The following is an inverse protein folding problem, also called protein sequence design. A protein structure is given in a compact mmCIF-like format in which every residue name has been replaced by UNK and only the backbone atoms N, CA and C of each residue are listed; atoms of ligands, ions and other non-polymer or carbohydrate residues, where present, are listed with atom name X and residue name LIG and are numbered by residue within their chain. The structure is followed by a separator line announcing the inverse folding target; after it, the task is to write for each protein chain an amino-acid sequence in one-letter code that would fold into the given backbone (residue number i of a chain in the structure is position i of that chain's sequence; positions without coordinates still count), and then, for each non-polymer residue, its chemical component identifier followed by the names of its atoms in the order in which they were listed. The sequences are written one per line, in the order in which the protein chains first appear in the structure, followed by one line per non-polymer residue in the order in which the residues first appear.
data_IF_050570035331
#
_entry.id   IF_050570035331
#
_cell.length_a   1.000
_cell.length_b   1.000
_cell.length_c   1.000
_cell.angle_alpha   90.00
_cell.angle_beta   90.00
_cell.angle_gamma   90.00
#
_symmetry.space_group_name_H-M   'P 1'
#
loop_
_entity.id
_entity.type
_entity.pdbx_description
1 polymer ?
#
# COMPACT_ATOMS: atom_id res chain seq x y z
N UNK A 1 -11.10 27.61 28.45
CA UNK A 1 -11.75 27.46 26.91
C UNK A 1 -11.55 26.48 26.57
N UNK A 2 -12.00 25.12 26.69
CA UNK A 2 -11.38 23.94 25.39
C UNK A 2 -12.11 24.33 24.09
N UNK A 3 -10.55 24.48 22.65
CA UNK A 3 -10.64 24.68 21.93
C UNK A 3 -11.35 24.13 20.77
N UNK A 4 -12.13 24.10 20.15
CA UNK A 4 -13.01 23.26 18.98
C UNK A 4 -12.25 22.81 17.97
N UNK A 5 -12.12 21.18 17.92
CA UNK A 5 -10.68 21.05 16.77
C UNK A 5 -11.89 20.56 15.43
N UNK A 6 -11.52 20.93 14.33
CA UNK A 6 -12.38 21.00 13.07
C UNK A 6 -11.76 18.86 12.84
N UNK A 7 -13.13 18.43 12.38
CA UNK A 7 -12.68 17.09 11.71
C UNK A 7 -13.30 16.72 10.66
N UNK A 8 -12.78 17.42 9.57
CA UNK A 8 -12.99 16.83 8.12
C UNK A 8 -12.72 15.07 7.41
N UNK A 9 -14.35 15.03 7.54
CA UNK A 9 -14.59 13.53 7.36
C UNK A 9 -14.22 12.92 5.59
N UNK A 10 -13.34 12.19 5.23
CA UNK A 10 -13.17 11.70 3.74
C UNK A 10 -13.96 10.58 3.33
N UNK A 11 -14.06 10.18 2.49
CA UNK A 11 -14.16 8.59 1.89
C UNK A 11 -13.00 7.89 1.84
N UNK A 12 -11.95 7.82 1.26
CA UNK A 12 -11.18 7.39 0.57
C UNK A 12 -9.53 8.39 1.17
N UNK A 13 -9.01 7.28 1.60
CA UNK A 13 -7.54 8.15 2.26
C UNK A 13 -6.83 9.36 1.77
N UNK A 14 -6.52 8.55 0.49
CA UNK A 14 -5.89 9.94 -0.15
C UNK A 14 -6.69 11.18 -0.51
N UNK A 15 -7.88 11.20 -0.65
CA UNK A 15 -8.52 12.78 -0.46
C UNK A 15 -8.07 13.71 0.44
N UNK A 16 -7.40 13.29 1.17
CA UNK A 16 -6.31 13.77 2.79
C UNK A 16 -5.64 15.17 2.26
N UNK A 17 -4.68 14.30 0.95
CA UNK A 17 -3.57 15.17 -0.02
C UNK A 17 -3.89 16.44 -0.31
N UNK A 18 -4.86 16.46 -1.20
CA UNK A 18 -5.69 17.69 -1.61
C UNK A 18 -6.01 18.79 -0.76
N UNK A 19 -6.38 18.12 0.77
CA UNK A 19 -7.00 19.08 1.48
C UNK A 19 -5.95 19.14 2.01
N UNK A 20 -4.71 18.54 2.36
CA UNK A 20 -3.37 19.57 3.10
C UNK A 20 -3.22 20.50 2.22
N UNK A 21 -2.78 20.42 0.64
CA UNK A 21 -2.45 21.44 -0.27
C UNK A 21 -3.58 22.54 -0.04
N UNK A 22 -5.18 22.39 0.41
CA UNK A 22 -5.45 23.62 0.30
C UNK A 22 -5.77 24.46 1.52
N UNK A 23 -5.27 23.78 2.44
CA UNK A 23 -4.69 24.56 4.32
C UNK A 23 -3.37 24.63 3.90
N UNK A 24 -2.24 24.98 2.82
CA UNK A 24 -1.43 25.38 2.68
C UNK A 24 -0.21 24.73 3.53
N UNK A 25 -0.56 23.38 4.06
CA UNK A 25 0.27 22.45 5.04
C UNK A 25 1.64 22.19 4.10
N UNK A 26 2.69 23.05 5.17
CA UNK A 26 4.31 22.81 4.47
C UNK A 26 5.07 22.27 5.51
N UNK A 27 6.00 21.25 5.32
CA UNK A 27 6.93 20.96 6.27
C UNK A 27 6.57 20.64 8.07
N UNK A 28 6.00 19.80 8.08
CA UNK A 28 5.12 19.34 9.24
C UNK A 28 5.37 17.87 9.34
N UNK A 29 5.43 17.69 10.41
CA UNK A 29 5.40 16.49 11.35
C UNK A 29 3.80 15.98 10.97
N UNK A 30 3.82 14.46 10.63
CA UNK A 30 2.60 14.17 10.81
C UNK A 30 2.54 12.59 11.65
N UNK A 31 1.33 12.49 12.39
CA UNK A 31 0.90 11.35 12.94
C UNK A 31 -0.03 10.79 12.36
N UNK A 32 -0.14 9.87 11.37
CA UNK A 32 -1.13 8.75 11.38
C UNK A 32 -1.18 7.63 11.53
N UNK A 33 -3.21 7.61 12.12
CA UNK A 33 -2.87 6.38 12.27
C UNK A 33 -3.68 5.66 11.52
N UNK A 34 -3.06 4.35 11.10
CA UNK A 34 -3.72 3.53 9.91
C UNK A 34 -3.43 2.17 10.12
N UNK A 35 -3.93 1.40 9.59
CA UNK A 35 -3.65 -0.21 9.52
C UNK A 35 -2.90 -0.34 8.28
N UNK A 36 -2.14 1.02 7.32
CA UNK A 36 -1.23 0.58 6.73
C UNK A 36 -0.60 1.74 6.59
N UNK A 37 0.74 1.22 5.73
CA UNK A 37 1.86 2.46 5.54
C UNK A 37 1.88 2.71 4.06
N UNK A 38 1.18 3.27 3.57
CA UNK A 38 0.38 4.24 2.48
C UNK A 38 1.83 4.78 1.73
N UNK A 39 2.98 4.11 1.75
CA UNK A 39 3.96 5.11 1.49
C UNK A 39 4.71 4.46 -0.07
N UNK A 40 4.24 3.85 -0.66
CA UNK A 40 4.48 3.43 -1.82
C UNK A 40 5.43 4.53 -2.85
N UNK A 41 6.02 3.67 -3.80
CA UNK A 41 6.58 4.74 -4.67
C UNK A 41 6.17 5.19 -5.57
N UNK A 42 6.24 6.37 -6.07
CA UNK A 42 5.66 7.13 -7.45
C UNK A 42 6.71 7.59 -8.42
N UNK A 43 6.73 7.09 -9.67
CA UNK A 43 7.24 7.29 -10.50
C UNK A 43 7.58 9.27 -10.85
N UNK A 44 8.86 9.49 -11.03
CA UNK A 44 8.97 10.89 -11.08
C UNK A 44 8.26 11.58 -12.31
N UNK A 45 7.47 10.88 -13.43
CA UNK A 45 6.52 11.13 -14.40
C UNK A 45 5.26 11.46 -13.79
N UNK A 46 4.89 10.94 -12.39
CA UNK A 46 3.47 10.77 -11.87
C UNK A 46 3.65 12.18 -11.34
N UNK A 47 5.28 12.72 -10.26
CA UNK A 47 5.58 13.39 -8.99
C UNK A 47 5.13 14.83 -10.34
N UNK A 48 6.42 14.99 -11.06
CA UNK A 48 6.11 16.23 -11.93
C UNK A 48 4.71 16.59 -12.33
N UNK A 49 3.95 15.80 -12.22
CA UNK A 49 2.91 16.16 -12.82
C UNK A 49 2.08 17.01 -11.65
N UNK A 50 2.29 16.52 -10.32
CA UNK A 50 1.77 17.10 -8.82
C UNK A 50 2.40 17.91 -8.82
N UNK A 51 3.99 18.40 -9.02
CA UNK A 51 4.43 19.56 -8.74
C UNK A 51 3.91 20.90 -9.58
N UNK A 52 3.64 20.03 -10.65
CA UNK A 52 2.95 21.51 -11.54
C UNK A 52 1.72 21.78 -11.53
N UNK A 53 1.36 21.19 -10.14
CA UNK A 53 -0.36 21.57 -9.67
C UNK A 53 -0.42 23.00 -9.36
N UNK A 54 -1.25 24.26 -9.39
CA UNK A 54 -1.29 25.72 -8.75
C UNK A 54 -2.21 25.01 -8.09
N UNK A 55 -3.09 24.65 -7.57
CA UNK A 55 -4.51 23.95 -6.75
C UNK A 55 -4.18 23.00 -6.45
N UNK A 56 -5.49 22.95 -5.03
CA UNK A 56 -5.90 21.86 -4.48
C UNK A 56 -6.86 21.05 -5.54
N UNK A 57 -7.28 21.59 -6.42
CA UNK A 57 -8.40 20.92 -7.07
C UNK A 57 -8.11 20.48 -8.23
N UNK A 58 -6.74 20.92 -9.04
CA UNK A 58 -5.70 19.95 -9.82
C UNK A 58 -5.07 18.87 -8.96
N UNK A 59 -4.84 19.34 -8.08
CA UNK A 59 -4.20 17.52 -7.05
C UNK A 59 -5.21 16.72 -6.74
N UNK A 60 -6.16 17.07 -6.72
CA UNK A 60 -7.32 16.43 -6.18
C UNK A 60 -8.05 15.57 -7.82
N UNK A 61 -8.04 16.10 -9.00
CA UNK A 61 -8.53 15.67 -10.13
C UNK A 61 -7.30 14.46 -10.38
N UNK A 62 -5.93 14.29 -10.05
CA UNK A 62 -4.59 13.13 -10.45
C UNK A 62 -5.15 12.47 -9.47
N UNK A 63 -6.25 12.17 -8.26
CA UNK A 63 -6.21 11.11 -7.14
C UNK A 63 -6.69 10.07 -8.10
N UNK A 64 -7.05 8.86 -7.88
CA UNK A 64 -7.24 7.61 -8.22
C UNK A 64 -9.04 7.66 -7.60
N UNK A 65 -9.58 7.31 -8.37
CA UNK A 65 -10.91 7.36 -7.73
C UNK A 65 -11.22 6.37 -6.71
N UNK A 66 -10.68 5.30 -7.16
CA UNK A 66 -10.45 3.95 -6.20
C UNK A 66 -9.16 3.27 -6.71
N UNK A 67 -8.54 2.28 -5.51
CA UNK A 67 -7.64 1.63 -5.44
C UNK A 67 -7.33 0.93 -6.67
N UNK A 68 -8.55 0.08 -7.29
CA UNK A 68 -8.04 -0.54 -8.19
C UNK A 68 -7.93 -0.21 -9.13
N UNK A 69 -8.25 1.52 -9.99
CA UNK A 69 -7.58 2.05 -10.69
C UNK A 69 -6.60 2.00 -11.32
N UNK A 70 -5.70 1.64 -12.73
CA UNK A 70 -4.79 1.53 -13.56
C UNK A 70 -4.27 2.99 -13.02
N UNK A 71 -3.12 3.33 -12.57
CA UNK A 71 -2.16 4.47 -12.85
C UNK A 71 -2.65 4.82 -14.41
N UNK A 72 -3.00 4.29 -15.35
CA UNK A 72 -3.08 5.19 -16.99
C UNK A 72 -4.42 4.29 -17.27
N UNK A 73 -5.24 4.91 -17.30
CA UNK A 73 -6.85 4.81 -18.24
C UNK A 73 -6.97 5.38 -19.66
N UNK A 74 -6.18 4.40 -20.46
CA UNK A 74 -5.61 4.60 -22.10
C UNK A 74 -7.35 5.30 -22.25
N UNK A 75 -8.55 3.92 -21.84
CA UNK A 75 -9.92 4.50 -22.66
C UNK A 75 -10.36 5.38 -22.47
N UNK A 76 -10.11 5.77 -21.22
CA UNK A 76 -10.90 7.26 -20.48
C UNK A 76 -9.97 8.22 -20.67
N UNK A 77 -8.74 8.19 -21.24
CA UNK A 77 -8.23 9.34 -21.21
C UNK A 77 -7.66 10.04 -20.18
N UNK A 78 -7.48 9.08 -19.19
CA UNK A 78 -6.96 9.49 -17.63
C UNK A 78 -5.94 9.15 -16.95
N UNK A 79 -4.86 10.03 -16.46
CA UNK A 79 -4.01 9.47 -15.49
C UNK A 79 -3.99 10.09 -14.43
N UNK A 80 -3.76 8.94 -13.36
CA UNK A 80 -3.58 9.27 -11.73
C UNK A 80 -2.31 9.76 -11.87
N UNK A 81 -1.51 9.99 -10.91
CA UNK A 81 -0.70 10.18 -10.20
C UNK A 81 -0.36 10.06 -8.42
N UNK A 82 -1.58 9.23 -7.83
CA UNK A 82 -1.13 8.81 -6.85
C UNK A 82 -2.80 8.58 -5.80
N UNK A 83 -2.86 7.54 -5.19
CA UNK A 83 -4.06 6.64 -4.62
C UNK A 83 -3.76 6.07 -3.27
N UNK A 84 -4.51 5.67 -2.60
CA UNK A 84 -4.79 5.22 -1.35
C UNK A 84 -3.21 5.00 -0.89
N UNK A 85 -2.74 3.98 -1.97
CA UNK A 85 -1.12 3.46 -1.79
C UNK A 85 -0.21 4.56 -1.61
N UNK A 86 -0.63 5.30 -1.68
CA UNK A 86 1.25 6.24 -1.93
C UNK A 86 0.99 7.81 -1.70
N UNK A 87 -0.16 8.18 -1.24
CA UNK A 87 -0.33 9.97 -1.34
C UNK A 87 0.21 10.06 -0.08
N UNK A 88 1.16 8.87 0.95
CA UNK A 88 2.09 9.79 1.93
C UNK A 88 3.80 9.99 1.11
N UNK A 89 3.97 9.23 0.16
CA UNK A 89 5.08 9.32 -0.91
C UNK A 89 4.82 10.82 -1.36
N UNK A 90 3.58 10.83 -2.36
CA UNK A 90 3.19 12.40 -3.09
C UNK A 90 3.47 13.78 -1.85
N UNK A 91 2.82 13.61 -0.60
CA UNK A 91 2.91 14.13 0.39
C UNK A 91 4.21 14.71 0.77
N UNK A 92 5.18 13.83 0.90
CA UNK A 92 6.53 14.19 1.14
C UNK A 92 7.58 14.83 -0.07
N UNK A 93 6.87 14.47 -1.36
CA UNK A 93 7.57 14.70 -2.19
C UNK A 93 7.46 16.39 -2.80
N UNK A 94 5.60 16.93 -1.90
CA UNK A 94 5.28 18.07 -2.09
C UNK A 94 5.44 18.79 -1.07
N UNK A 95 6.78 18.37 -0.08
CA UNK A 95 7.12 19.41 0.95
C UNK A 95 6.06 19.53 2.08
N UNK A 96 4.94 19.05 1.79
CA UNK A 96 3.70 18.69 2.89
C UNK A 96 4.39 18.06 4.26
N UNK A 97 4.96 16.88 4.32
CA UNK A 97 5.34 16.53 5.19
C UNK A 97 7.06 16.45 5.34
N UNK A 98 8.06 16.67 6.65
CA UNK A 98 9.14 16.10 6.40
C UNK A 98 9.73 15.28 7.43
N UNK A 99 8.54 14.87 8.12
CA UNK A 99 8.38 13.59 9.60
C UNK A 99 7.23 12.87 8.89
N UNK A 100 7.05 11.29 9.23
CA UNK A 100 5.96 10.78 9.15
C UNK A 100 5.69 10.04 10.54
N UNK A 101 5.15 9.66 11.71
CA UNK A 101 5.08 8.93 12.94
C UNK A 101 3.63 7.91 12.44
N UNK A 102 3.97 7.08 11.89
CA UNK A 102 3.38 6.18 11.97
C UNK A 102 2.47 5.06 12.96
N UNK A 103 1.28 5.09 13.72
CA UNK A 103 0.74 4.40 14.64
C UNK A 103 0.35 3.37 13.98
N UNK A 104 0.82 2.29 14.05
CA UNK A 104 0.11 1.39 13.32
C UNK A 104 -0.41 0.67 14.74
N UNK A 105 -1.94 -0.04 14.56
CA UNK A 105 -2.78 -0.84 15.37
C UNK A 105 -2.68 -2.11 15.77
N UNK A 106 -2.96 -2.64 16.74
CA UNK A 106 -2.28 -3.69 17.58
C UNK A 106 -2.35 -4.86 16.68
N UNK A 107 -3.43 -4.99 15.74
CA UNK A 107 -3.29 -6.41 14.98
C UNK A 107 -2.08 -6.33 14.13
N UNK A 108 -1.51 -5.86 13.35
CA UNK A 108 -0.38 -4.99 12.80
C UNK A 108 0.40 -5.92 13.10
N UNK A 109 1.90 -6.32 12.74
CA UNK A 109 2.84 -6.91 13.07
C UNK A 109 4.23 -6.11 13.08
N UNK A 110 3.94 -4.70 13.57
CA UNK A 110 4.77 -3.96 13.02
C UNK A 110 6.45 -4.41 13.64
N UNK A 111 6.16 -4.66 15.07
CA UNK A 111 7.39 -4.86 15.55
C UNK A 111 7.82 -6.00 15.66
N UNK A 112 8.09 -7.27 14.21
CA UNK A 112 8.17 -8.10 13.64
C UNK A 112 9.58 -7.84 13.04
N UNK A 113 10.55 -7.22 13.58
CA UNK A 113 11.59 -6.93 12.78
C UNK A 113 12.08 -7.72 11.19
N UNK A 114 11.87 -8.85 11.59
CA UNK A 114 11.84 -10.50 10.30
C UNK A 114 10.68 -9.53 9.26
N UNK A 115 9.83 -9.39 9.26
CA UNK A 115 8.70 -9.57 8.87
C UNK A 115 8.36 -8.08 8.16
N UNK A 116 9.02 -6.72 8.69
CA UNK A 116 8.96 -5.50 8.46
C UNK A 116 10.35 -5.78 7.48
N UNK A 117 11.35 -6.12 7.59
CA UNK A 117 12.56 -5.73 6.94
C UNK A 117 12.34 -6.64 5.55
N UNK A 118 12.01 -8.02 5.92
CA UNK A 118 11.57 -8.97 4.48
C UNK A 118 10.31 -7.46 3.17
N UNK A 119 9.46 -7.36 4.08
CA UNK A 119 9.01 -6.30 3.09
C UNK A 119 9.05 -5.23 2.78
N UNK A 120 9.93 -4.56 3.14
CA UNK A 120 11.15 -2.86 2.71
C UNK A 120 11.84 -3.41 1.85
N UNK A 121 12.51 -4.93 1.76
CA UNK A 121 13.33 -5.25 1.05
C UNK A 121 12.77 -5.46 -0.24
N UNK A 122 11.75 -6.19 -0.22
CA UNK A 122 10.84 -5.90 -2.14
C UNK A 122 9.89 -4.62 -2.01
N UNK A 123 10.62 -3.59 -1.62
CA UNK A 123 9.83 -2.13 -1.66
C UNK A 123 10.67 -1.49 -3.02
N UNK A 124 9.83 -0.83 -4.20
CA UNK A 124 10.51 0.27 -5.00
C UNK A 124 11.61 0.99 -4.18
N UNK A 125 12.53 1.57 -4.90
CA UNK A 125 13.74 2.70 -4.08
C UNK A 125 13.90 2.24 -3.15
N UNK A 126 13.93 1.45 -1.98
CA UNK A 126 14.25 1.38 -0.79
C UNK A 126 16.01 1.10 -1.37
N UNK A 127 17.23 1.64 -0.65
CA UNK A 127 18.35 1.13 -0.76
C UNK A 127 18.64 0.12 0.02
N UNK A 128 20.48 0.20 1.02
CA UNK A 128 20.96 -0.38 1.70
C UNK A 128 21.13 0.09 2.89
N UNK A 129 21.41 2.09 2.57
CA UNK A 129 21.49 2.36 3.53
C UNK A 129 19.77 2.86 4.21
N UNK A 130 18.80 3.08 3.55
CA UNK A 130 17.33 2.94 3.95
C UNK A 130 17.32 1.73 5.32
N UNK A 131 17.34 0.49 5.15
CA UNK A 131 17.71 -0.88 5.49
C UNK A 131 18.68 -0.34 7.10
N UNK A 132 20.13 0.48 6.36
CA UNK A 132 20.75 0.74 8.10
C UNK A 132 20.33 2.02 9.02
N UNK A 133 19.85 2.55 8.06
CA UNK A 133 18.55 3.80 9.01
C UNK A 133 18.08 3.07 9.94
N UNK A 134 17.39 2.25 10.41
CA UNK A 134 16.82 1.15 11.28
C UNK A 134 17.23 1.29 12.44
N UNK A 135 16.69 1.68 13.28
CA UNK A 135 16.72 1.92 14.87
C UNK A 135 15.40 1.19 15.56
N UNK A 136 15.33 0.21 16.58
CA UNK A 136 14.54 0.59 17.61
C UNK A 136 15.38 1.07 18.94
N UNK A 137 14.01 2.06 19.18
CA UNK A 137 14.15 3.04 20.26
C UNK A 137 13.51 2.61 21.46
N UNK A 138 13.82 2.38 22.53
CA UNK A 138 12.90 2.17 23.60
C UNK A 138 12.99 3.19 24.94
N UNK A 139 11.55 3.37 25.14
CA UNK A 139 11.68 4.67 26.45
C UNK A 139 12.21 4.03 27.61
N UNK A 140 13.00 4.02 28.78
CA UNK A 140 14.10 3.47 29.49
C UNK A 140 12.97 2.99 31.21
N UNK A 141 11.61 3.38 30.90
CA UNK A 141 10.65 3.03 32.09
C UNK A 141 9.67 2.61 31.75
N UNK A 142 9.10 2.48 30.34
CA UNK A 142 7.46 2.20 30.25
C UNK A 142 7.29 0.93 29.40
N UNK A 143 7.62 0.12 28.71
CA UNK A 143 7.80 -0.93 28.11
C UNK A 143 7.57 -0.10 26.42
N UNK A 144 7.79 1.27 26.20
CA UNK A 144 7.44 1.86 24.79
C UNK A 144 8.78 1.59 23.86
N UNK A 145 8.51 1.04 22.77
CA UNK A 145 9.24 0.72 21.73
C UNK A 145 8.85 1.46 20.46
N UNK A 146 9.83 2.20 19.80
CA UNK A 146 9.30 2.26 18.19
C UNK A 146 10.76 2.12 17.44
N UNK A 147 10.34 2.02 16.14
CA UNK A 147 11.36 1.61 15.03
C UNK A 147 11.43 3.13 14.44
N UNK A 148 13.01 3.86 14.60
CA UNK A 148 13.23 5.20 13.71
C UNK A 148 13.25 4.52 12.18
N UNK A 149 13.66 5.41 11.20
CA UNK A 149 14.13 5.14 10.24
C UNK A 149 14.36 6.37 9.32
N UNK A 150 15.21 6.28 8.21
CA UNK A 150 15.11 7.52 6.90
C UNK A 150 14.72 6.73 5.60
N UNK A 151 13.37 6.42 5.08
CA UNK A 151 13.45 5.93 4.09
C UNK A 151 13.09 6.59 2.78
N UNK A 152 13.74 6.60 2.00
CA UNK A 152 13.04 7.83 0.61
C UNK A 152 13.61 8.71 1.19
N UNK A 153 14.00 9.19 2.02
CA UNK A 153 14.78 10.56 2.17
C UNK A 153 13.86 11.33 3.27
N UNK A 154 12.38 10.71 3.71
CA UNK A 154 11.73 11.36 4.87
C UNK A 154 12.28 10.26 6.20
N UNK A 155 12.00 11.09 7.08
CA UNK A 155 12.24 10.96 8.79
C UNK A 155 10.67 9.91 9.06
N UNK A 156 10.83 8.80 9.54
CA UNK A 156 9.75 7.40 9.90
C UNK A 156 10.09 7.54 11.23
N UNK A 157 9.05 6.99 11.85
CA UNK A 157 8.57 6.78 12.69
C UNK A 157 7.43 5.83 12.97
N UNK A 158 7.99 4.51 13.31
CA UNK A 158 6.78 3.34 13.22
C UNK A 158 6.60 2.82 15.00
N UNK A 159 5.59 3.31 15.32
CA UNK A 159 4.94 2.85 16.84
C UNK A 159 3.73 2.42 17.22
N UNK A 160 3.39 2.32 18.15
CA UNK A 160 2.18 2.22 19.10
C UNK A 160 1.64 3.64 19.68
N UNK A 161 0.20 3.22 20.02
CA UNK A 161 0.00 4.53 20.52
C UNK A 161 0.29 4.69 21.63
N UNK A 162 0.64 3.61 22.89
CA UNK A 162 1.13 3.73 23.78
C UNK A 162 2.80 4.49 24.02
N UNK A 163 3.15 4.65 22.35
CA UNK A 163 4.71 5.49 22.70
C UNK A 163 4.55 6.72 22.12
N UNK A 164 3.36 7.39 21.52
CA UNK A 164 3.05 9.00 21.28
C UNK A 164 3.42 9.71 22.79
N UNK A 165 3.12 9.52 24.19
CA UNK A 165 3.67 10.29 24.95
C UNK A 165 4.83 10.67 25.29
N UNK A 166 5.50 9.61 24.60
CA UNK A 166 7.41 9.37 24.91
C UNK A 166 8.05 9.94 23.66
N UNK A 167 7.50 9.91 22.35
CA UNK A 167 7.99 11.34 21.91
C UNK A 167 8.20 12.71 21.23
N UNK A 168 8.84 12.81 21.19
CA UNK A 168 9.34 14.31 20.70
C UNK A 168 8.42 14.69 19.58
N UNK A 169 7.30 15.13 19.55
CA UNK A 169 6.36 15.54 18.78
C UNK A 169 6.21 17.12 18.61
N UNK A 170 6.37 17.87 17.37
CA UNK A 170 6.46 19.37 17.27
C UNK A 170 4.78 19.61 17.72
N UNK A 171 4.63 20.76 18.42
CA UNK A 171 3.29 21.16 18.51
C UNK A 171 2.54 21.42 17.70
N UNK A 172 2.98 21.67 16.52
CA UNK A 172 2.56 22.14 15.23
C UNK A 172 1.87 21.00 14.57
N UNK A 173 2.30 19.54 14.51
CA UNK A 173 1.77 18.42 13.84
C UNK A 173 0.39 18.35 13.15
N UNK A 174 0.08 17.64 11.95
CA UNK A 174 -0.80 16.77 11.11
C UNK A 174 -1.26 15.94 11.91
N UNK A 175 -2.10 15.37 12.13
CA UNK A 175 -2.98 14.29 12.78
C UNK A 175 -4.14 13.96 11.42
N UNK A 176 -3.97 12.39 11.38
CA UNK A 176 -4.95 11.58 10.37
C UNK A 176 -4.76 10.39 10.61
N UNK A 177 -6.79 9.65 10.73
CA UNK A 177 -6.36 8.88 11.28
C UNK A 177 -7.60 7.95 9.99
N UNK A 178 -6.92 6.96 9.73
CA UNK A 178 -8.03 5.78 9.08
C UNK A 178 -8.68 5.06 10.14
N UNK A 179 -9.87 5.10 9.62
CA UNK A 179 -11.09 4.21 10.74
C UNK A 179 -10.60 3.01 10.87
N UNK A 180 -9.86 2.09 9.51
CA UNK A 180 -9.62 1.11 9.73
C UNK A 180 -8.40 0.56 10.70
N UNK A 181 -7.98 1.36 10.93
CA UNK A 181 -6.97 1.24 12.41
C UNK A 181 -7.71 0.70 13.34
N UNK A 182 -9.38 1.27 13.70
CA UNK A 182 -9.92 0.13 14.69
C UNK A 182 -10.16 -1.04 14.46
N UNK A 183 -10.27 -1.46 13.32
CA UNK A 183 -10.98 -2.96 12.99
C UNK A 183 -9.65 -3.69 12.68
N UNK A 184 -10.16 -4.86 13.71
CA UNK A 184 -9.28 -6.15 13.41
C UNK A 184 -9.59 -6.92 12.60
N UNK A 185 -8.68 -7.27 11.48
CA UNK A 185 -9.03 -8.25 9.94
C UNK A 185 -8.29 -9.35 10.40
N UNK A 186 -8.87 -10.71 10.30
CA UNK A 186 -10.25 -10.48 9.33
C UNK A 186 -11.28 -10.72 10.31
N UNK A 187 -11.25 -10.36 11.90
CA UNK A 187 -12.39 -10.95 12.83
C UNK A 187 -13.60 -9.55 12.31
N UNK A 188 -13.09 -8.76 11.80
CA UNK A 188 -13.78 -7.49 11.87
C UNK A 188 -14.79 -6.65 13.32
N UNK A 189 -14.07 -6.98 14.04
CA UNK A 189 -14.48 -6.41 15.67
C UNK A 189 -13.59 -5.42 15.21
N UNK A 190 -13.54 -4.05 16.51
CA UNK A 190 -13.64 -3.29 17.17
C UNK A 190 -12.35 -3.59 18.09
N UNK A 191 -10.75 -3.36 17.95
CA UNK A 191 -9.61 -3.69 18.58
C UNK A 191 -9.37 -2.64 19.36
N UNK A 192 -9.10 -1.50 19.08
CA UNK A 192 -9.08 -0.14 19.85
C UNK A 192 -9.90 0.49 20.31
N UNK A 193 -9.63 1.19 21.47
CA UNK A 193 -10.78 1.77 21.82
C UNK A 193 -10.95 3.29 20.85
N UNK A 194 -11.93 4.05 20.24
CA UNK A 194 -11.61 4.89 19.38
C UNK A 194 -12.07 5.88 20.66
N UNK A 195 -12.56 6.15 21.60
CA UNK A 195 -12.66 7.43 22.25
C UNK A 195 -11.33 7.63 23.44
N UNK A 196 -10.62 6.56 23.76
CA UNK A 196 -9.20 6.38 24.06
C UNK A 196 -8.08 7.00 23.50
N UNK A 197 -8.11 6.48 22.25
CA UNK A 197 -7.32 7.47 21.35
C UNK A 197 -7.63 8.66 20.78
N UNK A 198 -8.74 9.23 20.54
CA UNK A 198 -8.99 10.74 20.39
C UNK A 198 -8.62 11.74 21.78
N UNK A 199 -8.84 10.86 23.28
CA UNK A 199 -8.64 11.02 24.18
C UNK A 199 -6.75 11.41 24.43
N UNK A 200 -6.06 10.80 23.88
CA UNK A 200 -4.33 10.26 23.90
C UNK A 200 -4.18 11.48 22.91
N UNK A 201 -4.61 11.78 21.91
CA UNK A 201 -4.19 12.79 20.86
C UNK A 201 -4.67 13.95 21.56
N UNK A 202 -5.73 14.39 22.06
CA UNK A 202 -5.99 15.61 22.87
C UNK A 202 -5.07 15.66 23.71
N UNK A 203 -4.41 14.91 24.54
CA UNK A 203 -3.56 15.00 26.16
C UNK A 203 -2.42 15.12 25.62
N UNK A 204 -1.97 14.86 24.44
CA UNK A 204 -0.36 15.21 23.45
C UNK A 204 -0.11 16.96 23.57
N UNK A 205 1.09 17.10 23.52
CA UNK A 205 0.93 18.75 23.92
C UNK A 205 0.93 19.43 22.28
N UNK A 206 -0.32 19.20 21.60
CA UNK A 206 0.02 19.48 19.95
C UNK A 206 -0.86 20.63 20.11
N UNK A 207 -0.75 21.81 19.37
CA UNK A 207 -1.64 22.36 18.92
C UNK A 207 -2.37 22.85 17.59
N UNK A 208 -2.91 21.94 17.45
CA UNK A 208 -3.69 21.63 16.10
C UNK A 208 -4.96 22.20 16.41
N UNK A 209 -5.56 22.70 15.67
CA UNK A 209 -6.66 23.17 15.45
C UNK A 209 -7.98 21.37 14.47
N UNK A 210 -7.48 20.49 13.82
CA UNK A 210 -8.04 20.19 12.70
C UNK A 210 -7.67 18.41 12.50
N UNK A 211 -8.41 17.22 12.98
CA UNK A 211 -8.09 16.60 12.68
C UNK A 211 -8.39 15.39 11.54
N UNK A 212 -8.03 14.84 10.05
CA UNK A 212 -8.32 14.50 9.25
C UNK A 212 -9.20 13.00 9.35
N UNK A 213 -10.06 12.52 9.10
CA UNK A 213 -10.47 11.21 9.49
C UNK A 213 -11.12 10.32 8.07
N UNK A 214 -10.46 9.65 7.65
CA UNK A 214 -11.08 8.93 6.43
C UNK A 214 -11.55 7.18 6.74
N UNK A 215 -12.83 6.70 6.23
CA UNK A 215 -13.32 6.12 6.15
C UNK A 215 -12.82 4.65 5.56
N UNK A 216 -12.34 4.78 4.54
CA UNK A 216 -11.74 3.81 3.41
C UNK A 216 -13.16 2.09 3.60
N UNK A 217 -14.04 2.69 3.27
CA UNK A 217 -15.47 1.80 2.81
C UNK A 217 -15.67 1.30 1.65
N UNK A 218 -15.59 2.57 0.53
CA UNK A 218 -15.90 2.23 -0.84
C UNK A 218 -14.50 1.64 -0.68
N UNK A 219 -13.61 1.05 -0.75
CA UNK A 219 -12.33 0.99 -0.98
C UNK A 219 -12.32 -0.68 -0.14
N UNK A 220 -13.46 -1.34 0.72
CA UNK A 220 -13.51 -2.11 0.94
C UNK A 220 -12.74 -2.52 2.22
N UNK A 221 -11.65 -1.57 2.91
CA UNK A 221 -10.86 -1.98 3.90
C UNK A 221 -11.74 -2.04 5.17
N UNK A 222 -12.52 -0.77 5.19
CA UNK A 222 -13.23 -0.94 6.86
C UNK A 222 -14.83 -1.59 6.01
N UNK A 223 -15.15 -2.75 6.96
CA UNK A 223 -16.63 -2.85 7.12
C UNK A 223 -18.13 -1.49 7.08
N UNK A 224 -18.53 -1.44 6.08
CA UNK A 224 -19.43 -0.38 6.09
C UNK A 224 -20.34 -0.29 7.37
N UNK A 225 -20.39 -1.16 8.67
CA UNK A 225 -21.43 -1.30 9.56
C UNK A 225 -20.63 -0.21 10.42
N UNK A 226 -19.36 -0.19 9.97
CA UNK A 226 -18.23 1.01 11.64
C UNK A 226 -17.49 1.95 10.62
N UNK A 227 -18.33 2.44 9.37
CA UNK A 227 -18.61 4.03 9.07
C UNK A 227 -18.56 4.73 10.15
N UNK A 228 -19.29 4.55 11.22
CA UNK A 228 -19.95 5.28 12.01
C UNK A 228 -18.87 6.09 13.06
N UNK A 229 -17.55 5.38 13.06
CA UNK A 229 -16.33 5.66 13.91
C UNK A 229 -15.95 6.75 13.36
N UNK A 230 -15.97 7.44 12.23
CA UNK A 230 -15.23 8.59 11.55
C UNK A 230 -16.80 9.94 12.09
N UNK A 231 -17.87 9.57 12.76
CA UNK A 231 -18.20 10.16 13.28
C UNK A 231 -18.41 10.60 14.69
N UNK A 232 -18.31 9.60 15.65
CA UNK A 232 -17.88 9.53 16.65
C UNK A 232 -16.37 10.29 17.01
N UNK A 233 -15.45 9.95 15.86
CA UNK A 233 -14.11 10.79 15.97
C UNK A 233 -14.68 11.93 16.36
N UNK A 234 -15.31 12.73 14.84
CA UNK A 234 -15.79 14.38 15.14
C UNK A 234 -16.38 14.48 16.02
N UNK A 235 -17.02 13.83 16.55
CA UNK A 235 -17.93 14.45 17.92
C UNK A 235 -17.13 14.48 18.35
N UNK A 236 -16.15 13.80 18.79
CA UNK A 236 -15.42 13.72 20.44
C UNK A 236 -14.21 14.63 20.10
N UNK A 237 -13.75 15.22 18.92
CA UNK A 237 -12.70 16.19 19.27
C UNK A 237 -13.82 17.46 19.09
N UNK A 238 -14.95 17.25 18.61
CA UNK A 238 -15.48 18.50 18.33
C UNK A 238 -16.25 19.13 20.05
N UNK A 239 -16.48 18.13 20.36
CA UNK A 239 -17.59 17.95 21.72
C UNK A 239 -15.89 17.38 23.04
N UNK A 240 -15.20 17.65 23.66
CA UNK A 240 -14.46 17.09 24.80
C UNK A 240 -14.89 17.04 25.63
N UNK A 241 -16.77 16.79 26.13
CA UNK A 241 -16.96 17.07 27.44
C UNK A 241 -18.38 16.26 26.89
N UNK A 242 -18.84 15.77 25.33
CA UNK A 242 -19.45 14.92 25.35
C UNK A 242 -19.73 13.63 25.82
N UNK A 243 -21.12 13.31 26.43
CA UNK A 243 -20.95 11.47 26.58
C UNK A 243 -20.97 11.09 25.40
N UNK A 244 -20.02 9.72 25.32
CA UNK A 244 -19.86 9.01 24.44
C UNK A 244 -20.84 7.88 24.39
N UNK A 245 -22.06 7.82 25.21
CA UNK A 245 -23.14 7.23 25.09
C UNK A 245 -24.24 7.87 23.74
N UNK A 246 -24.23 8.80 23.51
CA UNK A 246 -25.27 9.43 22.78
C UNK A 246 -25.62 8.79 21.58
N UNK A 247 -26.55 8.34 20.99
CA UNK A 247 -26.57 8.01 19.48
C UNK A 247 -26.49 8.87 18.63
N UNK A 248 -25.16 8.22 17.80
CA UNK A 248 -25.10 9.03 16.62
C UNK A 248 -26.09 8.67 15.51
N UNK A 249 -26.91 9.62 15.21
CA UNK A 249 -27.90 8.79 14.12
C UNK A 249 -27.24 8.89 12.75
N UNK A 250 -27.08 7.46 12.29
CA UNK A 250 -26.49 7.08 11.15
C UNK A 250 -27.45 7.17 10.09
N UNK A 251 -27.57 8.27 9.38
CA UNK A 251 -28.81 8.37 8.30
C UNK A 251 -27.94 7.17 7.07
N UNK A 252 -28.44 5.47 7.63
CA UNK A 252 -28.82 4.32 7.05
C UNK A 252 -28.80 4.55 5.32
N UNK A 253 -27.32 4.90 4.37
CA UNK A 253 -27.70 4.44 3.47
C UNK A 253 -27.36 2.67 3.31
N UNK A 254 -28.38 2.26 2.66
CA UNK A 254 -28.23 0.59 2.48
C UNK A 254 -27.28 0.61 1.29
N UNK A 255 -26.40 0.95 1.27
CA UNK A 255 -25.60 0.86 0.27
C UNK A 255 -24.61 -0.46 0.23
N UNK A 256 -25.40 -1.71 1.22
CA UNK A 256 -25.05 -2.85 1.74
C UNK A 256 -24.80 -4.01 0.04
N UNK A 257 -25.51 -3.53 -0.99
CA UNK A 257 -25.01 -4.39 -2.12
C UNK A 257 -24.35 -3.75 -3.09
N UNK A 258 -22.92 -2.88 -3.16
CA UNK A 258 -22.15 -2.12 -3.78
C UNK A 258 -21.44 -3.74 -4.34
N UNK A 259 -21.51 -4.14 -5.60
CA UNK A 259 -20.21 -5.33 -6.06
C UNK A 259 -19.01 -5.10 -6.07
N UNK A 260 -19.22 -4.14 -6.21
CA UNK A 260 -17.48 -3.93 -6.63
C UNK A 260 -16.46 -3.70 -5.16
N UNK A 261 -17.16 -3.11 -3.95
CA UNK A 261 -17.18 -3.62 -2.75
C UNK A 261 -16.67 -4.87 -1.70
N UNK A 262 -17.93 -5.55 -2.62
CA UNK A 262 -18.31 -6.80 -1.82
C UNK A 262 -17.11 -7.63 -2.58
N UNK A 263 -16.46 -7.64 -3.69
CA UNK A 263 -15.56 -7.98 -4.27
C UNK A 263 -14.12 -7.73 -3.43
N UNK A 264 -13.55 -6.52 -3.80
CA UNK A 264 -12.48 -5.61 -3.03
C UNK A 264 -12.76 -6.43 -1.45
N UNK A 265 -13.33 -6.68 -0.93
CA UNK A 265 -13.24 -6.55 0.36
C UNK A 265 -12.69 -8.27 1.00
N UNK A 266 -12.54 -9.14 0.05
CA UNK A 266 -11.76 -10.30 0.01
C UNK A 266 -10.43 -9.99 0.15
N UNK A 267 -9.75 -9.40 -0.82
CA UNK A 267 -8.23 -9.06 -0.74
C UNK A 267 -8.17 -7.65 0.56
N UNK A 268 -8.33 -7.18 0.60
CA UNK A 268 -8.95 -5.83 1.69
C UNK A 268 -8.67 -6.06 3.36
N UNK A 269 -9.49 -7.18 3.47
CA UNK A 269 -9.86 -7.75 5.21
C UNK A 269 -9.09 -9.16 5.17
N UNK A 270 -8.38 -10.01 3.66
CA UNK A 270 -7.58 -11.06 4.03
C UNK A 270 -8.77 -12.02 4.16
N UNK A 271 -10.10 -12.11 3.63
CA UNK A 271 -11.08 -12.95 3.72
C UNK A 271 -11.09 -14.19 2.52
N UNK A 272 -11.38 -15.50 3.53
CA UNK A 272 -10.99 -16.64 2.16
C UNK A 272 -12.15 -16.08 0.90
N UNK A 273 -11.89 -16.69 -0.22
CA UNK A 273 -12.69 -16.81 -1.34
C UNK A 273 -12.71 -18.10 -1.79
N UNK A 274 -13.98 -18.85 -2.00
CA UNK A 274 -13.49 -20.41 -3.14
C UNK A 274 -14.13 -20.18 -4.21
N UNK A 275 -15.06 -21.24 -4.90
CA UNK A 275 -15.60 -20.96 -6.09
C UNK A 275 -17.08 -21.04 -6.06
N UNK A 276 -17.83 -21.23 -5.01
CA UNK A 276 -19.07 -20.97 -4.94
C UNK A 276 -19.50 -19.64 -4.44
N UNK A 277 -18.89 -19.01 -3.49
CA UNK A 277 -19.15 -17.67 -3.49
C UNK A 277 -18.58 -16.92 -4.51
N UNK A 278 -17.47 -17.01 -5.07
CA UNK A 278 -17.05 -16.52 -6.37
C UNK A 278 -18.42 -16.53 -7.41
N UNK A 279 -18.56 -17.75 -7.70
CA UNK A 279 -19.94 -18.06 -8.78
C UNK A 279 -21.00 -16.94 -8.61
N UNK A 280 -21.26 -17.51 -6.50
CA UNK A 280 -22.49 -16.57 -6.55
C UNK A 280 -22.19 -14.98 -6.40
N UNK A 281 -21.10 -14.31 -6.69
CA UNK A 281 -20.65 -13.12 -6.55
C UNK A 281 -21.03 -12.61 -7.96
N UNK A 282 -21.06 -13.38 -8.96
CA UNK A 282 -20.93 -13.21 -10.77
C UNK A 282 -22.60 -13.20 -11.08
N UNK A 283 -22.71 -14.30 -10.35
CA UNK A 283 -24.26 -14.49 -10.86
C UNK A 283 -25.39 -13.57 -10.31
N UNK A 284 -25.38 -12.75 -9.52
CA UNK A 284 -25.88 -11.84 -8.46
C UNK A 284 -26.01 -10.21 -9.29
N UNK A 285 -24.51 -10.55 -10.01
CA UNK A 285 -24.34 -9.23 -10.70
C UNK A 285 -24.48 -9.43 -11.96
N UNK A 286 -24.65 -10.54 -12.70
CA UNK A 286 -24.51 -10.62 -14.14
C UNK A 286 -24.74 -9.17 -15.11
N UNK A 287 -26.20 -8.48 -14.60
CA UNK A 287 -26.38 -7.22 -15.34
C UNK A 287 -25.53 -6.22 -15.63
N UNK A 288 -25.21 -6.17 -14.40
CA UNK A 288 -24.00 -5.36 -14.26
C UNK A 288 -22.69 -5.31 -14.51
N UNK A 289 -22.26 -6.81 -14.73
CA UNK A 289 -20.88 -6.90 -15.63
C UNK A 289 -21.60 -6.83 -17.14
N UNK A 290 -22.16 -7.00 -17.89
CA UNK A 290 -22.72 -6.53 -19.08
C UNK A 290 -22.76 -5.44 -19.46
N UNK A 291 -23.08 -4.45 -18.92
CA UNK A 291 -22.86 -2.86 -18.44
C UNK A 291 -21.33 -2.62 -19.06
N UNK A 292 -20.46 -3.02 -20.40
CA UNK A 292 -19.00 -2.38 -20.13
C UNK A 292 -18.54 -0.86 -20.71
N UNK A 293 -20.05 -0.06 -20.92
CA UNK A 293 -19.91 1.45 -20.92
C UNK A 293 -19.99 2.12 -19.62
N UNK A 294 -19.97 0.75 -18.50
CA UNK A 294 -19.54 2.13 -17.49
C UNK A 294 -18.21 1.02 -16.47
N UNK A 295 -17.20 2.38 -16.12
CA UNK A 295 -16.03 2.15 -15.29
C UNK A 295 -16.41 1.18 -14.47
N UNK A 296 -16.93 1.44 -13.39
CA UNK A 296 -17.40 0.42 -12.31
C UNK A 296 -17.40 -0.98 -12.78
N UNK A 297 -18.05 -0.98 -14.12
CA UNK A 297 -17.94 -2.43 -14.62
C UNK A 297 -16.61 -3.01 -14.80
N UNK A 298 -15.67 -2.16 -15.68
CA UNK A 298 -14.19 -2.56 -15.63
C UNK A 298 -13.37 -2.85 -14.08
N UNK A 299 -13.90 -1.80 -13.03
CA UNK A 299 -12.98 -2.52 -11.79
C UNK A 299 -13.81 -3.51 -11.05
N UNK A 300 -14.98 -4.06 -11.38
CA UNK A 300 -15.89 -5.10 -10.63
C UNK A 300 -15.08 -6.68 -11.33
N UNK A 301 -14.94 -6.06 -12.83
CA UNK A 301 -13.90 -7.54 -13.26
C UNK A 301 -13.05 -7.81 -13.24
N UNK A 302 -11.87 -7.12 -12.66
CA UNK A 302 -11.12 -6.50 -12.49
C UNK A 302 -10.79 -7.55 -10.75
N UNK A 303 -11.30 -6.89 -10.06
CA UNK A 303 -11.45 -7.43 -8.95
C UNK A 303 -12.07 -8.68 -8.91
N UNK A 304 -13.02 -9.45 -9.50
CA UNK A 304 -13.31 -10.69 -9.44
C UNK A 304 -12.07 -11.78 -10.37
N UNK A 305 -11.64 -11.12 -11.49
CA UNK A 305 -10.51 -11.59 -11.63
C UNK A 305 -9.09 -12.04 -10.83
N UNK A 306 -8.75 -11.02 -9.73
CA UNK A 306 -8.04 -10.89 -8.96
C UNK A 306 -8.61 -12.21 -7.90
N UNK A 307 -9.72 -12.52 -7.29
CA UNK A 307 -10.46 -13.50 -6.84
C UNK A 307 -9.99 -14.88 -6.85
N UNK A 308 -10.07 -14.72 -8.74
CA UNK A 308 -10.33 -16.21 -9.35
C UNK A 308 -8.97 -16.59 -9.27
N UNK A 309 -7.78 -15.71 -9.77
CA UNK A 309 -6.30 -15.54 -9.16
C UNK A 309 -6.07 -16.67 -7.73
N UNK A 310 -6.97 -16.16 -7.19
CA UNK A 310 -6.18 -16.97 -5.26
C UNK A 310 -6.88 -18.08 -5.03
N UNK A 311 -8.11 -18.41 -5.96
CA UNK A 311 -8.43 -19.78 -6.55
C UNK A 311 -7.88 -20.60 -7.49
N UNK A 312 -7.09 -20.11 -8.04
CA UNK A 312 -6.64 -21.07 -9.14
C UNK A 312 -7.61 -20.83 -10.13
N UNK A 313 -8.80 -20.26 -10.22
CA UNK A 313 -9.46 -20.50 -11.78
C UNK A 313 -8.93 -19.17 -12.71
N UNK A 314 -8.14 -20.37 -13.52
CA UNK A 314 -7.47 -19.19 -14.49
C UNK A 314 -8.29 -18.76 -15.93
N UNK A 315 -9.45 -19.61 -16.17
CA UNK A 315 -10.09 -19.29 -17.51
C UNK A 315 -11.26 -17.83 -17.13
N UNK A 316 -11.42 -18.28 -15.73
CA UNK A 316 -12.39 -16.89 -15.06
C UNK A 316 -11.40 -15.27 -14.99
N UNK A 317 -10.28 -15.49 -14.13
CA UNK A 317 -9.38 -14.71 -14.16
C UNK A 317 -9.35 -14.07 -15.72
N UNK A 318 -8.74 -15.06 -16.53
CA UNK A 318 -8.52 -14.11 -18.41
C UNK A 318 -9.43 -13.46 -18.86
N UNK A 319 -11.16 -14.25 -18.32
CA UNK A 319 -12.34 -13.67 -19.07
C UNK A 319 -12.40 -12.18 -18.51
N UNK A 320 -12.37 -12.31 -17.56
CA UNK A 320 -12.32 -11.04 -16.43
C UNK A 320 -10.97 -9.50 -16.65
N UNK A 321 -10.15 -10.46 -16.95
CA UNK A 321 -8.82 -9.47 -17.42
C UNK A 321 -9.47 -9.19 -19.09
N UNK A 322 -9.97 -9.96 -19.87
CA UNK A 322 -10.71 -9.17 -21.24
C UNK A 322 -11.68 -8.26 -20.52
N UNK A 323 -12.85 -8.41 -20.46
CA UNK A 323 -13.55 -7.76 -19.98
C UNK A 323 -13.11 -6.38 -19.16
N UNK A 324 -12.38 -6.07 -18.30
CA UNK A 324 -11.96 -4.92 -17.51
C UNK A 324 -11.25 -4.59 -18.77
N UNK A 325 -10.26 -4.99 -19.60
CA UNK A 325 -9.25 -4.36 -21.09
C UNK A 325 -10.32 -3.48 -22.14
N UNK A 326 -11.87 -4.06 -22.32
CA UNK A 326 -12.62 -3.29 -23.07
C UNK A 326 -12.79 -1.77 -22.24
N UNK A 327 -13.24 -1.59 -21.21
CA UNK A 327 -13.86 -0.85 -20.53
C UNK A 327 -12.30 -0.06 -19.95
N UNK A 328 -11.44 0.16 -19.27
CA UNK A 328 -10.34 0.74 -19.02
C UNK A 328 -8.70 0.68 -19.98
N UNK A 329 -8.55 -0.35 -20.78
CA UNK A 329 -7.50 -0.20 -21.37
C UNK A 329 -6.45 -1.39 -20.60
N UNK A 330 -6.72 -1.89 -19.83
CA UNK A 330 -5.83 -2.89 -19.40
C UNK A 330 -5.90 -2.84 -17.52
N UNK A 331 -5.42 -3.60 -17.11
CA UNK A 331 -5.63 -3.55 -15.91
C UNK A 331 -3.92 -4.34 -15.07
N UNK A 332 -3.10 -3.67 -14.88
CA UNK A 332 -1.64 -4.71 -14.90
C UNK A 332 -1.53 -5.13 -13.65
N UNK A 333 -2.28 -4.70 -12.44
CA UNK A 333 -2.47 -5.97 -11.29
C UNK A 333 -3.12 -7.13 -11.44
N UNK A 334 -4.33 -7.39 -12.10
CA UNK A 334 -4.43 -8.64 -12.73
C UNK A 334 -3.73 -9.14 -13.76
N UNK A 335 -2.91 -8.17 -14.50
CA UNK A 335 -2.53 -9.48 -15.47
C UNK A 335 -0.96 -9.75 -14.52
N UNK A 336 -0.59 -8.83 -13.99
CA UNK A 336 0.46 -9.27 -13.29
C UNK A 336 -0.05 -10.99 -12.05
N UNK A 337 -0.89 -11.11 -12.06
CA UNK A 337 -1.12 -12.17 -10.91
C UNK A 337 -1.86 -13.24 -11.87
N UNK A 338 -2.35 -13.32 -12.80
CA UNK A 338 -2.69 -14.01 -14.16
C UNK A 338 -1.29 -14.69 -14.66
N UNK A 339 -0.33 -13.88 -14.71
CA UNK A 339 1.00 -14.00 -15.37
C UNK A 339 1.43 -15.07 -14.58
N UNK A 340 1.52 -14.98 -12.99
CA UNK A 340 2.29 -15.82 -11.95
C UNK A 340 1.12 -17.07 -12.24
N UNK A 341 0.21 -17.05 -12.49
CA UNK A 341 -1.07 -18.33 -12.52
C UNK A 341 0.03 -18.93 -13.69
N UNK A 342 -0.30 -18.33 -15.02
CA UNK A 342 0.07 -19.13 -15.80
C UNK A 342 1.53 -19.53 -15.77
N UNK A 343 2.39 -18.94 -15.26
CA UNK A 343 3.79 -19.65 -14.87
C UNK A 343 3.61 -21.04 -13.86
N UNK A 344 2.84 -21.07 -12.97
CA UNK A 344 2.45 -22.12 -12.08
C UNK A 344 2.04 -23.26 -13.18
N UNK A 345 1.37 -23.12 -14.51
CA UNK A 345 0.84 -24.03 -15.01
C UNK A 345 1.38 -24.37 -15.89
N UNK A 346 3.10 -23.48 -16.35
CA UNK A 346 3.64 -23.72 -17.29
C UNK A 346 2.85 -23.17 -18.70
N UNK A 347 2.07 -22.36 -18.33
CA UNK A 347 1.61 -21.49 -19.99
C UNK A 347 2.68 -20.45 -20.27
N UNK A 348 4.01 -20.41 -20.73
CA UNK A 348 5.17 -19.79 -20.54
C UNK A 348 4.88 -18.48 -21.43
N UNK A 349 4.32 -18.46 -22.76
CA UNK A 349 3.85 -17.79 -23.86
C UNK A 349 2.90 -16.61 -23.43
N UNK A 350 1.76 -17.42 -22.93
CA UNK A 350 0.78 -16.73 -22.07
C UNK A 350 1.19 -15.42 -20.94
N UNK A 351 2.20 -16.39 -19.92
CA UNK A 351 2.82 -15.72 -18.99
C UNK A 351 3.59 -14.52 -19.64
N UNK A 352 4.48 -14.45 -20.41
CA UNK A 352 5.62 -13.54 -20.95
C UNK A 352 4.63 -12.03 -21.22
N UNK A 353 3.27 -12.42 -22.16
CA UNK A 353 2.34 -11.28 -22.35
C UNK A 353 1.75 -10.66 -21.27
N UNK A 354 1.35 -11.16 -20.55
CA UNK A 354 0.85 -10.68 -19.02
C UNK A 354 1.39 -10.09 -18.39
N UNK A 355 2.93 -10.51 -18.46
CA UNK A 355 3.90 -9.67 -17.64
C UNK A 355 4.20 -8.28 -18.05
N UNK A 356 3.96 -8.61 -19.48
CA UNK A 356 4.63 -7.06 -20.52
C UNK A 356 3.35 -5.70 -20.08
N UNK A 357 2.03 -6.83 -19.86
CA UNK A 357 0.81 -5.72 -19.54
C UNK A 357 1.06 -4.97 -18.42
N UNK A 358 1.77 -5.67 -17.23
CA UNK A 358 1.72 -5.68 -16.13
C UNK A 358 2.90 -3.85 -15.89
N UNK A 359 3.75 -3.82 -16.95
CA UNK A 359 4.67 -2.58 -17.19
C UNK A 359 3.98 -1.49 -16.95
N UNK A 360 3.05 -1.37 -16.94
CA UNK A 360 2.10 -0.25 -17.79
C UNK A 360 1.62 0.67 -16.10
N UNK A 361 1.83 0.08 -14.76
CA UNK A 361 1.82 0.51 -13.57
C UNK A 361 3.65 0.35 -12.42
N UNK A 362 3.26 1.28 -11.67
CA UNK A 362 4.31 1.62 -11.10
C UNK A 362 4.35 0.10 -10.00
N UNK A 363 3.15 0.26 -9.15
CA UNK A 363 3.14 -1.20 -8.54
C UNK A 363 3.13 -2.38 -8.96
N UNK A 364 3.33 -2.61 -10.02
CA UNK A 364 3.28 -3.68 -10.54
C UNK A 364 4.35 -4.44 -11.26
N UNK A 365 5.41 -3.37 -11.78
CA UNK A 365 6.25 -3.09 -12.83
C UNK A 365 7.80 -3.65 -12.34
N UNK A 366 8.81 -3.66 -11.02
CA UNK A 366 9.31 -3.97 -10.40
C UNK A 366 9.32 -5.81 -10.27
N UNK A 367 7.90 -6.12 -9.91
CA UNK A 367 7.71 -7.65 -9.68
C UNK A 367 7.43 -8.16 -11.30
N UNK A 368 6.80 -7.46 -12.38
CA UNK A 368 6.64 -8.46 -13.46
C UNK A 368 7.81 -8.16 -14.39
N UNK A 369 8.94 -7.24 -14.22
CA UNK A 369 10.65 -7.42 -14.43
C UNK A 369 10.85 -8.73 -13.94
N UNK A 370 11.10 -8.84 -12.67
CA UNK A 370 11.82 -9.93 -11.83
C UNK A 370 10.93 -11.09 -12.32
N UNK A 371 9.44 -11.31 -12.54
CA UNK A 371 9.10 -12.32 -12.79
C UNK A 371 9.33 -12.97 -14.47
N UNK A 372 8.84 -12.18 -15.25
CA UNK A 372 9.59 -12.28 -16.80
C UNK A 372 10.73 -12.80 -17.17
N UNK A 373 11.98 -11.81 -15.90
CA UNK A 373 13.43 -12.92 -15.79
C UNK A 373 13.18 -14.15 -15.32
N UNK A 374 12.70 -14.44 -14.29
CA UNK A 374 12.71 -15.54 -13.56
C UNK A 374 11.78 -16.76 -14.78
N UNK A 375 10.77 -16.18 -15.66
CA UNK A 375 10.47 -16.98 -16.68
C UNK A 375 11.78 -17.63 -17.83
N UNK A 376 12.14 -16.40 -18.68
CA UNK A 376 13.44 -16.58 -19.18
C UNK A 376 14.29 -17.49 -18.87
N UNK A 377 15.14 -17.65 -17.38
CA UNK A 377 15.95 -18.68 -16.58
C UNK A 377 15.14 -20.12 -16.99
N UNK A 378 13.98 -20.03 -16.08
CA UNK A 378 13.69 -21.36 -16.34
C UNK A 378 13.57 -21.74 -17.86
N UNK A 379 12.84 -21.52 -18.89
CA UNK A 379 12.47 -21.80 -20.05
C UNK A 379 14.35 -21.99 -20.28
N UNK A 380 15.48 -21.62 -20.49
CA UNK A 380 16.43 -21.60 -20.83
C UNK A 380 17.02 -22.88 -20.00
N UNK A 381 16.90 -23.32 -18.73
CA UNK A 381 16.88 -24.59 -17.95
C UNK A 381 16.49 -26.16 -18.74
N UNK A 382 15.29 -25.52 -19.60
CA UNK A 382 14.63 -26.62 -19.97
C UNK A 382 15.19 -27.18 -21.63
N UNK A 383 15.09 -25.59 -22.28
CA UNK A 383 16.18 -25.68 -23.59
C UNK A 383 17.27 -24.28 -23.70
N UNK A 384 18.27 -24.87 -23.53
CA UNK A 384 19.76 -23.88 -23.26
C UNK A 384 19.49 -22.94 -24.85
N UNK A 385 19.40 -21.32 -24.82
CA UNK A 385 19.35 -20.52 -25.17
C UNK A 385 19.68 -19.48 -24.63
N UNK A 386 21.20 -18.87 -24.95
CA UNK A 386 21.76 -17.52 -24.80
C UNK A 386 21.00 -16.55 -24.99
N UNK A 387 20.14 -16.54 -25.85
CA UNK A 387 19.10 -15.37 -26.28
C UNK A 387 18.70 -14.88 -25.08
N UNK A 388 17.77 -16.01 -24.85
CA UNK A 388 16.60 -15.81 -23.41
C UNK A 388 17.44 -15.38 -22.03
N UNK A 389 18.53 -16.08 -22.25
CA UNK A 389 19.48 -15.65 -20.73
C UNK A 389 19.58 -13.98 -20.64
N UNK A 390 20.40 -13.58 -22.06
CA UNK A 390 20.63 -12.40 -22.18
C UNK A 390 19.09 -11.40 -21.99
N UNK A 391 18.28 -11.89 -22.12
CA UNK A 391 16.79 -11.36 -21.78
C UNK A 391 16.53 -10.98 -20.80
N UNK A 392 16.69 -12.25 -20.08
CA UNK A 392 16.41 -12.72 -18.30
C UNK A 392 17.12 -11.67 -17.66
N UNK A 393 18.72 -11.26 -17.90
CA UNK A 393 19.82 -10.53 -17.62
C UNK A 393 18.76 -9.10 -17.51
N UNK A 394 18.47 -8.42 -18.55
CA UNK A 394 18.11 -7.29 -18.85
C UNK A 394 16.77 -7.27 -17.88
N UNK A 395 15.92 -7.62 -18.16
CA UNK A 395 14.61 -7.70 -16.90
C UNK A 395 15.14 -7.62 -15.42
N UNK A 396 15.95 -8.97 -14.82
CA UNK A 396 16.00 -8.97 -13.65
C UNK A 396 17.31 -7.59 -13.02
N UNK A 397 18.25 -6.38 -14.07
CA UNK A 397 18.92 -5.51 -13.86
C UNK A 397 17.48 -4.27 -13.72
N UNK A 398 16.83 -4.42 -14.90
CA UNK A 398 15.76 -3.55 -14.59
C UNK A 398 14.82 -3.40 -13.01
N UNK A 399 14.72 -4.86 -12.62
CA UNK A 399 14.02 -5.29 -11.46
C UNK A 399 14.80 -4.57 -10.06
N UNK A 400 16.52 -5.41 -10.36
CA UNK A 400 17.02 -4.98 -9.37
C UNK A 400 17.57 -2.85 -9.54
N UNK A 401 17.63 -2.50 -10.26
CA UNK A 401 17.85 -1.43 -10.01
C UNK A 401 16.68 -0.62 -9.67
N UNK A 402 15.39 -1.04 -9.55
CA UNK A 402 13.93 -0.39 -8.86
C UNK A 402 14.19 -0.67 -7.84
N UNK A 403 13.62 -2.05 -7.17
CA UNK A 403 14.62 -2.89 -6.10
C UNK A 403 15.86 -3.25 -5.39
N UNK A 404 16.64 -2.22 -5.42
CA UNK A 404 18.40 -2.55 -5.36
C UNK A 404 18.71 -3.67 -4.10
N UNK A 405 17.73 -3.87 -2.99
CA UNK A 405 17.77 -4.48 -1.60
C UNK A 405 16.99 -5.58 -1.51
N UNK A 406 16.37 -6.02 -3.13
CA UNK A 406 15.66 -7.35 -3.12
C UNK A 406 16.63 -8.65 -3.57
N UNK A 407 16.53 -9.27 -2.11
CA UNK A 407 17.19 -10.30 -1.85
C UNK A 407 17.41 -11.62 -3.53
N UNK A 408 16.37 -12.19 -3.76
CA UNK A 408 15.68 -13.20 -4.87
C UNK A 408 16.23 -12.67 -5.91
N UNK A 409 16.02 -11.02 -5.92
CA UNK A 409 16.30 -10.88 -7.67
C UNK A 409 18.43 -11.13 -7.95
N UNK A 410 19.03 -10.50 -6.66
CA UNK A 410 20.13 -10.21 -6.69
C UNK A 410 20.66 -11.92 -7.28
N UNK A 411 19.94 -12.67 -6.45
CA UNK A 411 20.48 -14.46 -6.11
C UNK A 411 20.08 -14.92 -8.07
N UNK A 412 19.16 -14.84 -8.29
CA UNK A 412 18.86 -15.01 -9.83
C UNK A 412 19.72 -14.24 -10.82
N UNK A 413 19.94 -12.93 -10.47
CA UNK A 413 20.57 -12.08 -11.54
C UNK A 413 22.11 -12.79 -11.45
N UNK A 414 22.56 -13.07 -10.15
CA UNK A 414 24.34 -13.96 -10.63
C UNK A 414 24.26 -15.27 -10.98
N UNK A 415 23.18 -16.20 -10.71
CA UNK A 415 22.74 -17.06 -11.43
C UNK A 415 22.78 -17.19 -12.72
N UNK A 416 22.11 -15.83 -13.57
CA UNK A 416 21.93 -15.81 -15.07
C UNK A 416 23.63 -15.47 -15.31
N UNK A 417 24.26 -14.61 -14.57
CA UNK A 417 25.64 -14.31 -14.91
C UNK A 417 26.83 -15.26 -14.43
N UNK A 418 26.07 -16.65 -13.99
CA UNK A 418 27.00 -17.62 -14.07
C UNK A 418 26.83 -18.29 -15.69
N UNK A 419 25.38 -18.38 -15.45
CA UNK A 419 25.05 -19.08 -16.74
C UNK A 419 25.63 -18.37 -18.34
N UNK A 420 25.89 -17.27 -18.24
CA UNK A 420 26.00 -16.28 -19.36
C UNK A 420 27.51 -16.97 -19.20
N UNK A 421 28.75 -16.91 -18.42
CA UNK A 421 29.93 -17.03 -18.20
C UNK A 421 30.65 -15.69 -17.73
N UNK A 422 29.74 -14.85 -16.96
CA UNK A 422 30.54 -13.34 -16.51
C UNK A 422 30.33 -13.54 -15.05
N UNK A 423 31.43 -14.65 -14.42
CA UNK A 423 32.11 -14.77 -13.32
C UNK A 423 32.68 -13.60 -12.74
N UNK A 424 32.99 -12.52 -13.47
CA UNK A 424 33.21 -11.01 -12.47
C UNK A 424 31.43 -10.15 -12.10
N UNK A 425 30.77 -10.59 -12.72
CA UNK A 425 29.17 -9.39 -12.62
C UNK A 425 28.68 -10.86 -11.26
N UNK A 426 28.60 -12.29 -11.65
CA UNK A 426 28.71 -12.53 -10.29
C UNK A 426 28.88 -12.61 -9.16
N UNK A 427 30.41 -12.86 -9.23
CA UNK A 427 30.83 -12.27 -7.72
C UNK A 427 30.23 -11.32 -7.13
N UNK A 428 30.23 -10.27 -7.91
CA UNK A 428 29.17 -8.66 -7.58
C UNK A 428 28.58 -8.77 -7.07
N UNK A 429 27.59 -9.46 -7.48
CA UNK A 429 26.18 -9.73 -6.96
C UNK A 429 26.38 -10.75 -5.60
N UNK A 430 27.20 -11.67 -5.90
CA UNK A 430 27.20 -12.35 -4.46
C UNK A 430 27.41 -11.54 -3.38
N UNK A 431 28.69 -10.96 -3.71
CA UNK A 431 29.29 -9.86 -2.31
C UNK A 431 27.93 -8.92 -1.87
N UNK A 432 27.20 -8.56 -2.98
CA UNK A 432 26.59 -7.36 -2.78
C UNK A 432 25.21 -8.22 -1.75
N UNK A 433 24.63 -9.42 -2.06
CA UNK A 433 23.76 -10.47 -1.30
C UNK A 433 24.55 -10.22 -0.06
N UNK A 434 25.48 -10.97 0.24
CA UNK A 434 26.05 -10.91 1.36
C UNK A 434 26.24 -9.55 2.31
N UNK A 435 26.73 -8.31 1.76
CA UNK A 435 26.67 -7.55 2.50
C UNK A 435 25.67 -6.83 3.06
N UNK A 436 24.23 -7.63 2.14
CA UNK A 436 22.77 -7.14 2.32
C UNK A 436 22.51 -8.01 3.74
N UNK A 437 22.70 -9.35 3.67
CA UNK A 437 22.55 -10.55 4.43
C UNK A 437 23.18 -10.14 6.11
N UNK A 438 24.42 -9.47 5.98
CA UNK A 438 24.97 -8.62 7.06
C UNK A 438 24.23 -7.44 7.60
N UNK A 439 23.32 -6.57 7.05
CA UNK A 439 22.87 -5.89 7.12
C UNK A 439 21.53 -5.79 7.94
N UNK A 440 21.08 -7.34 7.47
CA UNK A 440 20.25 -7.41 8.16
C UNK A 440 20.37 -8.01 9.56
N UNK A 441 21.54 -8.75 9.52
CA UNK A 441 22.21 -9.36 10.89
C UNK A 441 22.36 -8.50 11.79
N UNK A 442 22.56 -7.29 11.23
CA UNK A 442 22.90 -6.45 12.34
C UNK A 442 22.04 -5.52 12.71
N UNK A 443 21.16 -5.31 11.91
CA UNK A 443 19.82 -5.15 12.57
C UNK A 443 18.97 -5.67 13.91
N UNK A 444 18.73 -6.90 13.31
CA UNK A 444 18.34 -8.20 13.83
C UNK A 444 18.79 -8.08 16.14
N UNK A 445 20.16 -7.60 15.40
CA UNK A 445 21.42 -7.53 17.07
C UNK A 445 20.80 -6.49 17.40
N UNK A 446 20.72 -5.63 16.68
CA UNK A 446 20.51 -4.16 17.27
C UNK A 446 19.23 -3.94 17.92
N UNK A 447 18.03 -4.71 17.02
CA UNK A 447 16.60 -4.66 17.94
C UNK A 447 17.04 -5.78 19.29
N UNK A 448 17.29 -6.92 18.99
CA UNK A 448 17.50 -7.41 20.06
C UNK A 448 18.24 -7.36 21.49
N UNK A 449 18.93 -6.07 21.05
CA UNK A 449 19.85 -5.38 22.55
C UNK A 449 19.23 -4.41 22.92
N UNK A 450 18.52 -3.52 22.32
CA UNK A 450 17.16 -3.05 22.80
C UNK A 450 16.17 -3.20 24.02
N UNK A 451 16.05 -4.86 23.68
CA UNK A 451 15.16 -4.75 24.53
C UNK A 451 15.71 -6.00 26.03
N UNK A 452 16.85 -5.06 26.51
CA UNK A 452 17.31 -5.71 27.60
C UNK A 452 17.56 -4.60 28.22
N UNK A 453 17.41 -3.42 27.57
CA UNK A 453 17.45 -1.93 28.70
C UNK A 453 16.53 -1.31 29.12
#
# INVERSE_FOLDING_TARGET
MRRQIACPIFEEHASVLAHWVRRRASDRTLICLDAHLDLQVISHVRLDRLRDCQNADEVASFMKPHHLWPDECVRLGRQYSYGIEDFLYAASYLGIIRRLIWVAPPHVPILDPQTAIAQLQQSDAITANDLKSLRLVSASSNMASWIEAKLYGLEILICRSESLPFLEIESDALVDIDIDYFVELPSEEIGSPVEATADLLMNLNLSFDEVTVSRSVHSGYTPHRHAVIAERLAHRFANAQANPDQPIRSDRHDDRDDPLRLACRHSARGMSVNRESLAGLVANHQELLDNLQNPKTGLLHAAIGLLACQIDDLDVAITSYFAAREVLGGHPELALEIAKLCLRFARWDEAEQYFRDAFADDKTRTAAHYYLGYLHVRRSVETPDAARLKTAREQLLAAHQAAPVWPEVMALLAQVETMLGDSAAAGRRQEELRALEQIHCDILEQMKAGDHG
#
